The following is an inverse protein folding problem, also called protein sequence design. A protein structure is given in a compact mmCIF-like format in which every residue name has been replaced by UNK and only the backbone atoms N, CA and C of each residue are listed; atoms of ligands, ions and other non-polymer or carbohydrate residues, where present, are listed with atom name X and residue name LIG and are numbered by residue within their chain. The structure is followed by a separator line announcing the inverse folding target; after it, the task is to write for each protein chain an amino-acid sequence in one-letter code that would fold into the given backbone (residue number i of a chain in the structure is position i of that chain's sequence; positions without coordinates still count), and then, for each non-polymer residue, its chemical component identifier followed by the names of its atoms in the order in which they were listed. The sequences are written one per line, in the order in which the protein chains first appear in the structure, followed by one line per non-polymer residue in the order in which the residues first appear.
data_IF_754827371197
#
_entry.id   IF_754827371197
#
_cell.length_a   1.000
_cell.length_b   1.000
_cell.length_c   1.000
_cell.angle_alpha   90.00
_cell.angle_beta   90.00
_cell.angle_gamma   90.00
#
_symmetry.space_group_name_H-M   'P 1'
#
loop_
_entity.id
_entity.type
_entity.pdbx_description
1 polymer ?
#
# COMPACT_ATOMS: atom_id res chain seq x y z
N UNK A 1 18.74 17.08 11.17
CA UNK A 1 18.54 17.02 9.33
C UNK A 1 17.54 15.87 9.61
N UNK A 2 16.89 15.69 8.08
CA UNK A 2 15.63 14.49 7.69
C UNK A 2 16.09 14.18 6.45
N UNK A 3 15.91 12.98 6.12
CA UNK A 3 15.88 11.89 4.84
C UNK A 3 14.38 11.67 4.46
N UNK A 4 14.15 11.57 2.96
CA UNK A 4 13.04 11.13 2.86
C UNK A 4 13.68 9.66 1.85
N UNK A 5 12.96 8.96 1.96
CA UNK A 5 13.32 7.68 0.93
C UNK A 5 12.16 6.71 0.45
N UNK A 6 12.44 6.39 -0.91
CA UNK A 6 11.76 4.95 -1.44
C UNK A 6 12.36 3.75 -1.41
N UNK A 7 13.66 3.60 -1.04
CA UNK A 7 13.99 3.13 -1.16
C UNK A 7 14.13 1.57 -0.04
N UNK A 8 14.77 0.33 -0.41
CA UNK A 8 14.69 -1.05 0.51
C UNK A 8 15.15 -0.87 1.83
N UNK A 9 14.52 -1.16 3.06
CA UNK A 9 15.30 -1.47 3.96
C UNK A 9 16.72 -1.02 4.65
N UNK A 10 16.96 -1.94 3.93
CA UNK A 10 18.88 -1.92 3.85
C UNK A 10 19.90 -0.76 3.82
N UNK A 11 19.09 0.21 2.38
CA UNK A 11 19.65 1.62 2.13
C UNK A 11 19.47 2.08 3.18
N UNK A 12 18.17 2.10 3.44
CA UNK A 12 17.53 2.91 4.75
C UNK A 12 18.22 3.19 6.27
N UNK A 13 18.51 1.79 6.29
CA UNK A 13 19.39 1.61 7.30
C UNK A 13 21.42 2.22 7.32
N UNK A 14 21.84 2.18 6.26
CA UNK A 14 22.99 2.99 6.30
C UNK A 14 22.83 4.38 6.01
N UNK A 15 21.76 4.68 5.84
CA UNK A 15 21.32 6.27 6.00
C UNK A 15 21.04 6.58 7.48
N UNK A 16 20.42 5.65 8.13
CA UNK A 16 20.50 5.99 9.53
C UNK A 16 22.32 5.84 10.63
N UNK A 17 22.49 4.03 10.05
CA UNK A 17 23.90 4.63 10.63
C UNK A 17 25.35 5.40 10.21
N UNK A 18 24.86 6.58 9.49
CA UNK A 18 25.62 7.76 9.28
C UNK A 18 25.40 8.69 10.29
N UNK A 19 24.34 8.89 10.93
CA UNK A 19 24.57 9.15 12.31
C UNK A 19 23.96 10.98 12.07
N UNK A 20 24.09 11.29 10.90
CA UNK A 20 23.82 12.78 10.34
C UNK A 20 22.22 13.07 10.40
N UNK A 21 21.57 12.45 10.35
CA UNK A 21 19.94 12.39 10.36
C UNK A 21 19.03 12.68 11.74
N UNK A 22 18.26 13.40 11.80
CA UNK A 22 17.55 13.65 13.47
C UNK A 22 16.00 12.71 13.35
N UNK A 23 15.69 12.63 12.07
CA UNK A 23 14.25 12.10 11.26
C UNK A 23 14.80 11.67 9.54
N UNK A 24 13.46 10.49 9.41
CA UNK A 24 13.23 10.13 8.52
C UNK A 24 11.97 9.95 8.24
N UNK A 25 11.65 10.62 6.82
CA UNK A 25 10.22 9.80 6.38
C UNK A 25 10.58 9.10 4.82
N UNK A 26 9.57 7.92 5.19
CA UNK A 26 9.63 6.64 4.69
C UNK A 26 8.26 5.97 4.14
N UNK A 27 7.89 5.41 3.31
CA UNK A 27 6.49 4.62 3.10
C UNK A 27 6.28 2.99 3.74
N UNK A 28 5.19 3.03 4.37
CA UNK A 28 5.00 2.36 5.15
C UNK A 28 3.51 2.13 5.56
N UNK A 29 2.71 0.81 5.63
CA UNK A 29 1.52 0.32 5.32
C UNK A 29 1.01 -0.79 5.60
N UNK A 30 0.01 -1.57 5.93
CA UNK A 30 -0.09 -3.05 5.60
C UNK A 30 0.35 -3.79 4.14
N UNK A 31 0.38 -3.07 3.23
CA UNK A 31 0.10 -3.56 1.91
C UNK A 31 1.95 -3.20 1.63
N UNK A 32 2.60 -2.41 2.03
CA UNK A 32 4.18 -2.33 2.21
C UNK A 32 4.69 -2.44 3.52
N UNK A 33 4.67 -3.50 4.40
CA UNK A 33 5.10 -3.61 5.64
C UNK A 33 6.61 -3.70 6.40
N UNK A 34 7.50 -3.54 4.73
CA UNK A 34 8.92 -4.14 4.53
C UNK A 34 9.64 -3.10 5.87
N UNK A 35 9.23 -1.71 5.75
CA UNK A 35 9.85 -0.98 6.57
C UNK A 35 9.68 -0.80 8.45
N UNK A 36 9.00 -2.14 8.38
CA UNK A 36 8.79 -2.31 10.10
C UNK A 36 9.62 -2.48 11.26
N UNK A 37 10.76 -3.03 10.65
CA UNK A 37 12.36 -3.71 11.34
C UNK A 37 13.24 -2.08 11.30
N UNK A 38 12.87 -1.33 10.01
CA UNK A 38 13.65 -0.48 9.67
C UNK A 38 13.12 1.14 10.89
N UNK A 39 11.99 1.00 10.81
CA UNK A 39 11.42 2.12 11.78
C UNK A 39 11.53 1.98 13.20
N UNK A 40 11.30 0.53 13.43
CA UNK A 40 11.63 0.60 15.42
C UNK A 40 13.52 0.32 15.14
N UNK A 41 14.18 -0.18 14.69
CA UNK A 41 15.44 0.49 14.34
C UNK A 41 16.13 1.73 14.56
N UNK A 42 15.39 2.82 13.56
CA UNK A 42 15.68 4.28 13.79
C UNK A 42 15.00 4.79 14.89
N UNK A 43 14.08 4.83 15.39
CA UNK A 43 13.24 4.56 16.75
C UNK A 43 14.24 4.58 17.80
N UNK A 44 14.69 3.04 18.14
CA UNK A 44 16.05 2.74 19.12
C UNK A 44 17.17 3.63 18.95
N UNK A 45 17.45 4.13 18.03
CA UNK A 45 18.17 5.08 17.45
C UNK A 45 18.37 6.51 17.45
N UNK A 46 16.48 6.81 18.56
CA UNK A 46 16.50 8.28 18.72
C UNK A 46 16.20 9.42 17.30
N UNK A 47 16.16 8.78 16.25
CA UNK A 47 15.46 9.71 14.97
C UNK A 47 13.62 9.50 15.17
N UNK A 48 13.32 10.27 15.14
CA UNK A 48 12.14 10.76 14.54
C UNK A 48 11.33 10.07 13.36
N UNK A 49 10.40 9.35 13.63
CA UNK A 49 10.06 8.77 12.08
C UNK A 49 8.35 9.33 11.42
N UNK A 50 8.31 9.78 10.34
CA UNK A 50 7.21 10.29 9.78
C UNK A 50 7.31 9.14 8.36
N UNK A 51 5.95 9.00 7.97
CA UNK A 51 5.49 7.69 7.29
C UNK A 51 4.28 8.49 6.37
N UNK A 52 5.28 8.14 5.03
CA UNK A 52 4.04 8.50 3.85
C UNK A 52 3.32 7.34 3.49
N UNK A 53 2.18 7.76 2.43
CA UNK A 53 1.03 6.63 2.02
C UNK A 53 0.74 5.96 3.21
N UNK A 54 0.24 6.59 4.75
CA UNK A 54 -0.24 5.56 5.45
C UNK A 54 -1.45 4.91 4.89
N UNK A 55 -2.58 5.24 4.10
CA UNK A 55 -3.78 5.03 3.14
C UNK A 55 -3.18 4.54 2.29
N UNK A 56 -1.96 4.22 1.47
CA UNK A 56 -1.71 3.25 0.59
C UNK A 56 -1.87 4.29 -0.65
N UNK A 57 -2.39 5.34 -0.78
CA UNK A 57 -2.44 6.41 -2.07
C UNK A 57 -3.91 6.13 -2.01
N UNK A 58 -5.30 6.14 -1.12
CA UNK A 58 -6.34 5.77 -0.89
C UNK A 58 -7.02 4.23 -1.43
N UNK A 59 -5.82 3.43 -1.42
CA UNK A 59 -6.67 1.95 -1.93
C UNK A 59 -6.86 1.50 -0.49
N UNK A 60 -6.33 1.92 0.62
CA UNK A 60 -6.96 1.68 2.11
C UNK A 60 -8.09 2.70 2.28
N UNK A 61 -8.59 3.10 1.52
CA UNK A 61 -9.94 4.00 1.64
C UNK A 61 -11.01 3.78 1.54
N UNK A 62 -11.08 2.06 0.83
CA UNK A 62 -12.00 1.79 0.30
C UNK A 62 -13.15 1.07 1.77
N UNK A 63 -14.17 1.57 2.29
CA UNK A 63 -15.13 0.51 2.93
C UNK A 63 -15.50 -0.90 3.18
N UNK A 64 -15.03 -1.76 2.88
CA UNK A 64 -15.14 -3.12 3.03
C UNK A 64 -15.49 -3.74 4.46
N UNK A 65 -16.74 -4.56 4.03
CA UNK A 65 -16.94 -5.08 5.49
C UNK A 65 -16.12 -6.27 6.03
N UNK A 66 -14.86 -6.37 4.96
CA UNK A 66 -13.65 -7.16 5.57
C UNK A 66 -12.71 -6.17 6.21
N UNK A 67 -12.19 -4.82 5.62
CA UNK A 67 -11.40 -4.03 5.93
C UNK A 67 -11.90 -3.31 7.59
N UNK A 68 -13.22 -3.29 7.49
CA UNK A 68 -13.72 -2.87 8.91
C UNK A 68 -14.02 -3.76 10.02
N UNK A 69 -14.26 -5.13 9.54
CA UNK A 69 -13.86 -6.72 10.40
C UNK A 69 -12.80 -6.55 11.15
N UNK A 70 -11.58 -5.94 10.33
CA UNK A 70 -10.43 -5.85 10.72
C UNK A 70 -10.15 -5.16 12.36
N UNK A 71 -10.72 -4.05 12.40
CA UNK A 71 -10.59 -3.19 13.41
C UNK A 71 -12.03 -2.93 13.72
N UNK A 72 -12.74 -3.98 14.85
CA UNK A 72 -14.11 -3.37 15.17
C UNK A 72 -14.18 -1.91 15.92
N UNK A 73 -15.37 -1.17 15.38
CA UNK A 73 -15.24 -0.09 16.47
C UNK A 73 -14.42 1.22 15.33
N UNK A 74 -13.95 0.92 14.34
CA UNK A 74 -13.50 1.50 13.20
C UNK A 74 -14.40 2.14 12.32
N UNK A 75 -14.81 3.87 12.15
CA UNK A 75 -15.76 3.92 11.35
C UNK A 75 -15.43 3.74 9.53
N UNK A 76 -14.29 4.12 9.29
CA UNK A 76 -14.18 3.69 7.88
C UNK A 76 -12.93 3.25 8.00
N UNK A 77 -12.84 2.34 6.41
CA UNK A 77 -11.29 1.68 6.06
C UNK A 77 -10.37 2.66 6.09
N UNK A 78 -9.96 4.17 5.92
CA UNK A 78 -9.25 5.10 5.90
C UNK A 78 -8.80 5.35 7.51
N UNK A 79 -9.74 5.35 8.43
CA UNK A 79 -9.12 5.15 10.12
C UNK A 79 -9.18 3.83 10.50
N UNK A 80 -9.45 2.61 10.07
CA UNK A 80 -8.45 1.62 10.16
C UNK A 80 -6.90 1.32 9.52
N UNK A 81 -6.70 1.96 8.45
CA UNK A 81 -5.27 2.31 7.95
C UNK A 81 -4.55 3.08 8.84
N UNK A 82 -4.99 3.52 8.73
CA UNK A 82 -4.08 5.60 9.72
C UNK A 82 -4.04 4.85 11.10
N UNK A 83 -4.84 4.24 11.99
CA UNK A 83 -4.99 3.92 13.18
C UNK A 83 -3.77 2.30 13.55
N UNK A 84 -3.64 1.64 12.10
CA UNK A 84 -2.45 0.74 11.83
C UNK A 84 -1.22 1.16 11.63
N UNK A 85 -0.68 2.26 10.81
CA UNK A 85 0.44 3.08 11.00
C UNK A 85 0.77 3.94 12.56
N UNK A 86 -0.45 4.59 12.65
CA UNK A 86 0.16 5.06 14.26
C UNK A 86 0.35 4.25 15.15
N UNK A 87 -0.04 2.92 15.47
CA UNK A 87 -0.05 1.77 16.34
C UNK A 87 1.00 1.12 16.51
N UNK A 88 2.05 1.31 15.25
CA UNK A 88 3.27 0.78 14.93
C UNK A 88 4.59 1.37 15.88
N UNK A 89 4.85 1.40 16.57
CA UNK A 89 6.37 1.20 17.58
C UNK A 89 6.93 1.97 17.14
N UNK A 90 7.67 3.44 16.93
CA UNK A 90 8.55 4.02 16.49
C UNK A 90 7.98 5.50 15.45
N UNK A 91 6.60 4.93 14.86
CA UNK A 91 5.97 5.60 14.14
C UNK A 91 5.72 7.28 15.13
N UNK A 92 5.97 7.85 14.38
CA UNK A 92 5.69 9.52 14.89
C UNK A 92 4.40 10.26 14.65
N UNK A 93 4.78 10.15 13.11
CA UNK A 93 3.79 11.09 12.32
C UNK A 93 3.22 10.13 10.87
N UNK A 94 2.00 10.28 10.50
CA UNK A 94 1.32 9.99 9.80
C UNK A 94 0.60 10.64 8.95
N UNK A 95 1.10 11.13 7.90
CA UNK A 95 0.87 11.90 5.92
C UNK A 95 0.33 11.11 5.17
N UNK A 96 -1.37 11.69 6.00
CA UNK A 96 -2.48 11.49 5.34
C UNK A 96 -3.06 12.09 4.48
N UNK A 97 -3.13 11.90 2.91
CA UNK A 97 -3.38 13.04 1.85
C UNK A 97 -4.92 12.98 1.82
N UNK A 98 -5.63 13.81 1.67
CA UNK A 98 -7.06 13.92 1.97
C UNK A 98 -7.47 14.97 0.57
N UNK A 99 -8.31 15.13 0.24
CA UNK A 99 -9.70 15.99 -0.92
C UNK A 99 -10.93 16.42 -0.20
N UNK A 100 -11.52 15.98 0.68
CA UNK A 100 -12.60 16.92 1.32
C UNK A 100 -12.21 17.31 2.49
N UNK A 101 -13.22 18.18 3.52
CA UNK A 101 -13.23 18.73 4.53
C UNK A 101 -13.25 17.29 5.71
N UNK A 102 -14.63 16.55 5.18
CA UNK A 102 -15.05 15.48 6.17
C UNK A 102 -13.88 14.67 5.99
N UNK A 103 -12.81 14.08 5.36
CA UNK A 103 -11.50 13.38 5.36
C UNK A 103 -10.78 14.46 6.22
N UNK A 104 -10.56 15.50 6.52
CA UNK A 104 -9.67 16.18 6.80
C UNK A 104 -10.20 16.06 8.61
N UNK A 105 -11.47 16.24 9.00
CA UNK A 105 -11.98 16.25 10.23
C UNK A 105 -11.54 14.35 10.73
N UNK A 106 -11.85 13.38 10.08
CA UNK A 106 -12.11 12.18 9.89
C UNK A 106 -10.31 11.93 10.34
N UNK A 107 -9.42 12.29 9.69
CA UNK A 107 -8.49 12.18 9.69
C UNK A 107 -7.57 13.05 10.74
N UNK A 108 -8.51 13.95 11.53
CA UNK A 108 -8.16 14.52 12.25
C UNK A 108 -8.45 13.78 13.67
N UNK A 109 -9.33 13.23 13.54
CA UNK A 109 -10.45 13.10 15.02
C UNK A 109 -9.93 11.08 15.18
N UNK A 110 -8.89 11.20 14.20
CA UNK A 110 -8.23 9.59 14.26
C UNK A 110 -6.89 9.81 14.72
N UNK A 111 -6.18 10.87 14.87
CA UNK A 111 -4.88 11.20 15.20
C UNK A 111 -4.79 11.87 15.95
N UNK A 112 -5.89 12.33 16.95
CA UNK A 112 -6.07 12.75 18.01
C UNK A 112 -6.34 11.75 19.19
N UNK A 113 -6.38 10.57 18.31
CA UNK A 113 -6.62 9.32 19.69
C UNK A 113 -5.65 9.51 20.78
N UNK A 114 -5.60 9.12 21.83
CA UNK A 114 -4.39 8.79 22.72
C UNK A 114 -3.42 7.81 22.39
N UNK A 115 -4.59 6.63 22.30
CA UNK A 115 -4.18 5.24 21.89
C UNK A 115 -5.18 5.06 20.67
N UNK A 116 -4.39 4.73 19.27
CA UNK A 116 -4.71 4.69 18.56
C UNK A 116 -5.20 3.42 18.55
N UNK A 117 -5.07 2.35 18.96
CA UNK A 117 -5.46 1.02 19.17
C UNK A 117 -4.80 0.33 20.41
N UNK A 118 -5.60 -0.81 21.30
CA UNK A 118 -4.97 -1.51 22.35
C UNK A 118 -4.24 -2.29 21.84
N UNK A 119 -3.05 -2.88 22.56
CA UNK A 119 -2.38 -3.95 22.01
C UNK A 119 -2.81 -5.32 21.93
N UNK A 120 -4.29 -5.84 22.20
CA UNK A 120 -5.10 -6.78 21.78
C UNK A 120 -5.57 -6.35 20.43
N UNK A 121 -6.13 -5.71 19.83
CA UNK A 121 -6.49 -4.85 18.68
C UNK A 121 -5.01 -4.97 17.53
N UNK A 122 -4.39 -4.78 18.23
CA UNK A 122 -3.08 -4.31 17.48
C UNK A 122 -2.42 -5.95 17.16
N UNK A 123 -2.43 -7.02 18.03
CA UNK A 123 -1.72 -8.02 17.62
C UNK A 123 -2.62 -9.42 16.86
N UNK A 124 -4.51 -8.39 17.15
CA UNK A 124 -5.12 -9.11 16.16
C UNK A 124 -5.31 -9.10 14.97
N UNK A 125 -4.72 -7.34 14.73
CA UNK A 125 -4.94 -7.01 13.03
C UNK A 125 -3.76 -7.33 12.31
N UNK A 126 -2.72 -7.06 13.29
CA UNK A 126 -1.52 -8.07 12.81
C UNK A 126 -1.20 -9.49 12.37
N UNK A 127 -2.01 -10.15 12.90
CA UNK A 127 -2.13 -11.48 12.75
C UNK A 127 -2.95 -11.61 11.40
N UNK A 128 -4.12 -11.32 11.92
CA UNK A 128 -4.86 -11.06 10.23
C UNK A 128 -4.18 -10.72 9.13
N UNK A 129 -3.18 -9.89 8.99
CA UNK A 129 -2.52 -9.68 8.03
C UNK A 129 -1.36 -10.09 8.15
N UNK A 130 -1.26 -10.54 8.47
CA UNK A 130 -0.09 -12.11 8.02
C UNK A 130 -0.49 -12.90 7.45
N UNK A 131 -2.02 -13.29 8.18
CA UNK A 131 -2.28 -14.22 6.97
C UNK A 131 -2.60 -14.06 5.90
N UNK A 132 -3.45 -12.77 5.53
CA UNK A 132 -3.35 -11.97 4.64
C UNK A 132 -2.56 -12.26 3.65
N UNK A 133 -1.02 -11.58 4.09
CA UNK A 133 0.31 -11.51 3.50
C UNK A 133 1.12 -12.89 3.38
N UNK A 134 0.65 -14.02 3.78
CA UNK A 134 0.72 -15.81 3.41
C UNK A 134 0.17 -15.85 2.20
N UNK A 135 -1.58 -15.43 1.70
CA UNK A 135 -2.02 -15.17 0.89
C UNK A 135 -1.40 -14.24 -0.06
N UNK A 136 -0.70 -13.05 0.05
CA UNK A 136 -0.23 -11.85 -0.55
C UNK A 136 0.67 -11.74 -1.20
N UNK A 137 1.84 -12.63 -0.80
CA UNK A 137 3.13 -13.01 -1.42
C UNK A 137 2.98 -12.83 -3.37
N UNK A 138 1.46 -12.78 -3.25
CA UNK A 138 1.46 -12.20 -4.81
C UNK A 138 0.68 -10.95 -4.89
N UNK A 139 0.42 -9.82 -3.85
CA UNK A 139 0.30 -8.21 -4.38
C UNK A 139 1.27 -7.20 -4.76
N UNK A 140 0.90 -6.81 -5.51
CA UNK A 140 1.57 -5.12 -6.20
C UNK A 140 1.59 -4.61 -5.23
N UNK A 141 2.49 -3.73 -4.83
CA UNK A 141 2.64 -2.43 -4.29
C UNK A 141 2.36 -1.41 -5.33
N UNK A 142 2.10 -1.01 -6.56
CA UNK A 142 2.34 -0.19 -7.21
C UNK A 142 3.14 0.99 -7.71
N UNK A 143 4.40 -0.09 -7.39
CA UNK A 143 5.85 1.07 -7.01
C UNK A 143 6.64 1.45 -8.05
N UNK A 144 5.84 1.09 -9.82
CA UNK A 144 6.24 1.53 -10.96
C UNK A 144 7.60 0.29 -11.34
N UNK A 145 8.89 0.09 -10.41
CA UNK A 145 9.95 -0.11 -11.29
C UNK A 145 9.44 -1.36 -12.71
N UNK A 146 8.46 -1.88 -12.98
CA UNK A 146 8.04 -2.81 -13.58
C UNK A 146 7.92 -1.75 -15.27
N UNK A 147 7.70 -0.61 -14.63
CA UNK A 147 7.26 0.15 -16.22
C UNK A 147 8.83 0.71 -16.86
N UNK A 148 8.26 0.92 -18.06
CA UNK A 148 7.38 0.87 -18.94
C UNK A 148 7.40 -0.37 -19.42
N UNK A 149 6.19 -0.85 -19.86
CA UNK A 149 5.84 -2.10 -20.43
C UNK A 149 6.13 -1.99 -21.93
N UNK A 150 6.75 -2.97 -22.84
CA UNK A 150 7.01 -2.24 -24.12
C UNK A 150 6.04 -2.72 -24.99
N UNK A 151 5.04 -3.28 -24.37
CA UNK A 151 3.60 -3.43 -24.67
C UNK A 151 2.41 -2.58 -24.22
N UNK A 152 2.54 -1.18 -23.69
CA UNK A 152 2.28 -0.05 -23.18
C UNK A 152 0.69 -0.26 -22.10
N UNK A 153 0.96 -1.94 -21.77
CA UNK A 153 0.24 -2.24 -19.81
C UNK A 153 0.85 -1.45 -18.93
N UNK A 154 -0.57 -0.83 -18.29
CA UNK A 154 -0.11 -0.63 -17.08
C UNK A 154 -0.17 -1.00 -16.09
N UNK A 155 0.97 -2.08 -15.65
CA UNK A 155 1.15 -3.02 -14.94
C UNK A 155 0.52 -2.82 -13.29
N UNK A 156 0.75 -1.54 -12.42
CA UNK A 156 0.86 -0.75 -11.46
C UNK A 156 -0.73 -0.92 -11.42
N UNK A 157 -1.34 -0.16 -12.01
CA UNK A 157 -2.62 0.23 -12.75
C UNK A 157 -3.91 -1.28 -12.35
N UNK A 158 -3.63 -1.79 -13.45
CA UNK A 158 -4.09 -3.55 -13.90
C UNK A 158 -3.74 -3.89 -11.69
N UNK A 159 -2.67 -4.16 -11.48
CA UNK A 159 -2.70 -4.75 -10.06
C UNK A 159 -3.33 -4.48 -8.86
N UNK A 160 -3.62 -2.54 -9.39
CA UNK A 160 -4.46 -1.91 -8.06
C UNK A 160 -6.31 -2.26 -8.55
N UNK A 161 -6.30 -2.26 -9.81
CA UNK A 161 -7.92 -3.01 -10.10
C UNK A 161 -7.90 -4.42 -9.23
N UNK A 162 -6.62 -5.35 -9.60
CA UNK A 162 -7.10 -6.52 -9.20
C UNK A 162 -7.15 -6.58 -7.86
N UNK A 163 -6.23 -5.70 -7.05
CA UNK A 163 -6.31 -5.80 -5.58
C UNK A 163 -8.04 -5.12 -5.27
N UNK A 164 -8.45 -4.18 -5.69
CA UNK A 164 -10.13 -3.33 -5.76
C UNK A 164 -10.94 -4.78 -5.95
N UNK A 165 -10.92 -5.63 -7.01
CA UNK A 165 -11.65 -6.91 -6.91
C UNK A 165 -11.12 -7.88 -6.05
N UNK A 166 -10.24 -8.16 -5.70
CA UNK A 166 -10.10 -9.44 -4.52
C UNK A 166 -10.40 -9.03 -3.37
N UNK A 167 -9.89 -8.33 -3.10
CA UNK A 167 -9.26 -8.11 -1.63
C UNK A 167 -10.39 -7.12 -0.48
N UNK A 168 -10.73 -6.60 -1.88
CA UNK A 168 -11.99 -5.56 -1.23
C UNK A 168 -13.38 -5.52 -1.84
N UNK A 169 -13.58 -6.52 -2.75
CA UNK A 169 -14.98 -6.89 -3.00
C UNK A 169 -15.61 -5.92 -4.54
N UNK A 170 -14.04 -5.09 -4.59
CA UNK A 170 -15.01 -3.87 -5.62
C UNK A 170 -15.25 -4.12 -7.22
N UNK A 171 -15.99 -5.22 -7.62
CA UNK A 171 -15.44 -6.26 -8.69
C UNK A 171 -16.42 -5.49 -9.82
N UNK A 172 -17.15 -3.95 -9.75
CA UNK A 172 -18.09 -3.26 -10.82
C UNK A 172 -16.70 -2.04 -10.89
N UNK A 173 -16.70 -1.42 -9.85
CA UNK A 173 -15.98 -0.47 -9.80
C UNK A 173 -14.61 -0.86 -10.70
N UNK A 174 -13.84 -1.78 -10.35
CA UNK A 174 -12.45 -2.82 -10.87
C UNK A 174 -12.61 -2.79 -12.42
N UNK A 175 -13.93 -3.47 -13.09
CA UNK A 175 -14.25 -3.70 -14.81
C UNK A 175 -14.64 -1.95 -15.04
N UNK A 176 -15.19 -1.25 -14.65
CA UNK A 176 -15.21 -0.19 -15.12
C UNK A 176 -14.45 0.74 -15.18
N UNK A 177 -13.58 0.60 -14.80
CA UNK A 177 -11.75 1.58 -14.63
C UNK A 177 -10.71 0.66 -15.54
N UNK A 178 -10.64 -0.75 -15.68
CA UNK A 178 -10.54 -1.43 -16.47
C UNK A 178 -10.73 -1.06 -17.89
N UNK A 179 -12.42 -1.02 -18.46
CA UNK A 179 -12.67 -0.77 -19.16
C UNK A 179 -12.18 0.91 -19.86
N UNK A 180 -11.86 1.54 -18.57
CA UNK A 180 -11.39 2.54 -19.37
C UNK A 180 -9.96 2.58 -19.63
N UNK A 181 -8.74 1.84 -18.98
CA UNK A 181 -7.49 1.54 -19.57
C UNK A 181 -7.78 0.79 -20.84
N UNK A 182 -8.44 -0.16 -20.93
CA UNK A 182 -8.59 -0.50 -22.46
C UNK A 182 -8.79 0.51 -23.88
N UNK A 183 -9.75 1.41 -23.57
CA UNK A 183 -10.40 2.85 -24.01
C UNK A 183 -9.06 3.70 -24.02
N UNK A 184 -8.62 3.63 -23.78
CA UNK A 184 -7.11 4.68 -22.88
C UNK A 184 -6.60 5.47 -24.57
N UNK A 185 -6.94 6.70 -24.41
CA UNK A 185 -6.29 7.58 -25.60
C UNK A 185 -4.91 7.33 -26.53
N UNK A 186 -4.17 6.96 -25.92
CA UNK A 186 -2.98 6.34 -26.10
C UNK A 186 -2.64 4.68 -26.95
N UNK A 187 -3.73 3.91 -26.76
CA UNK A 187 -3.95 2.99 -26.82
C UNK A 187 -4.54 1.79 -25.42
N UNK A 188 -4.22 0.62 -25.58
CA UNK A 188 -4.72 -0.68 -24.71
C UNK A 188 -3.84 -0.58 -23.72
N UNK A 189 -4.22 -0.16 -22.40
CA UNK A 189 -3.30 -0.19 -21.14
C UNK A 189 -3.49 -1.25 -20.35
N UNK A 190 -4.75 -1.98 -20.39
CA UNK A 190 -5.43 -2.82 -19.49
C UNK A 190 -4.28 -4.92 -19.83
N UNK A 191 -4.55 -4.92 -18.98
CA UNK A 191 -4.20 -6.40 -19.00
C UNK A 191 -4.39 -7.26 -20.31
N UNK A 192 -5.12 -6.64 -21.10
CA UNK A 192 -5.30 -7.48 -22.55
C UNK A 192 -4.46 -7.31 -23.36
N UNK A 193 -4.00 -6.14 -22.89
CA UNK A 193 -2.70 -5.61 -23.98
C UNK A 193 -1.01 -6.48 -24.03
N UNK A 194 -1.28 -7.55 -22.92
CA UNK A 194 -0.20 -8.17 -22.19
C UNK A 194 0.10 -9.26 -23.35
N UNK A 195 1.40 -9.52 -23.66
CA UNK A 195 1.88 -10.40 -24.75
C UNK A 195 3.02 -11.41 -24.27
N UNK A 196 2.48 -11.33 -22.44
CA UNK A 196 3.53 -11.94 -21.48
C UNK A 196 4.87 -12.33 -22.16
N UNK A 197 5.90 -11.32 -22.56
CA UNK A 197 7.30 -10.95 -22.59
C UNK A 197 7.86 -11.26 -21.56
N UNK A 198 7.33 -11.35 -20.29
CA UNK A 198 8.36 -11.49 -19.19
C UNK A 198 9.46 -10.53 -18.40
N UNK A 199 9.70 -9.31 -19.42
CA UNK A 199 10.37 -7.68 -19.22
C UNK A 199 10.30 -7.27 -18.21
N UNK A 200 9.60 -7.24 -17.56
CA UNK A 200 8.58 -6.80 -16.30
C UNK A 200 9.20 -8.24 -14.94
N UNK A 201 9.40 -8.78 -15.13
CA UNK A 201 9.89 -9.83 -14.33
C UNK A 201 10.78 -9.66 -13.16
N UNK A 202 12.21 -9.45 -13.77
CA UNK A 202 13.68 -9.51 -12.97
C UNK A 202 13.15 -7.79 -12.95
N UNK A 203 12.57 -6.78 -13.13
CA UNK A 203 12.71 -5.57 -12.41
C UNK A 203 11.85 -5.38 -10.99
N UNK A 204 11.17 -6.50 -11.31
CA UNK A 204 9.85 -6.29 -9.59
C UNK A 204 11.05 -6.61 -8.69
N UNK A 205 11.14 -6.01 -7.51
CA UNK A 205 11.53 -6.21 -6.22
C UNK A 205 11.06 -7.10 -5.54
N UNK A 206 9.58 -7.71 -5.67
CA UNK A 206 8.99 -8.12 -4.82
C UNK A 206 8.59 -9.86 -5.59
N UNK A 207 8.95 -9.51 -6.71
CA UNK A 207 9.48 -11.09 -7.19
C UNK A 207 7.72 -11.82 -7.63
N UNK A 208 6.85 -11.20 -7.76
CA UNK A 208 5.58 -11.32 -7.86
C UNK A 208 5.45 -12.27 -9.51
N UNK A 209 4.40 -12.93 -9.67
CA UNK A 209 4.40 -13.91 -10.91
C UNK A 209 3.33 -12.34 -11.93
N UNK A 210 4.16 -11.56 -12.06
CA UNK A 210 3.20 -10.62 -13.08
C UNK A 210 2.93 -10.89 -14.39
N UNK A 211 2.94 -11.70 -15.05
CA UNK A 211 2.49 -12.73 -16.46
C UNK A 211 1.43 -13.37 -15.55
N UNK A 212 1.57 -13.72 -15.02
CA UNK A 212 0.43 -14.62 -13.93
C UNK A 212 -0.99 -13.91 -13.92
N UNK A 213 -0.63 -12.83 -12.89
CA UNK A 213 -1.61 -11.88 -12.60
C UNK A 213 -2.81 -11.47 -13.36
N UNK A 214 -1.42 -10.71 -14.38
CA UNK A 214 -2.03 -9.80 -15.30
C UNK A 214 -3.20 -10.82 -16.20
N UNK A 215 -2.80 -11.98 -16.43
CA UNK A 215 -3.66 -12.95 -17.18
C UNK A 215 -5.19 -13.03 -16.26
N UNK A 216 -4.78 -13.14 -15.07
CA UNK A 216 -6.00 -13.16 -14.26
C UNK A 216 -6.83 -11.68 -14.15
N UNK A 217 -6.15 -10.75 -13.92
CA UNK A 217 -6.37 -9.58 -14.14
C UNK A 217 -7.64 -9.37 -15.19
N UNK A 218 -7.04 -9.80 -16.69
CA UNK A 218 -8.06 -9.53 -17.64
C UNK A 218 -9.41 -10.91 -17.42
N UNK A 219 -9.13 -11.68 -16.91
CA UNK A 219 -10.18 -12.65 -16.77
C UNK A 219 -11.31 -11.98 -15.93
N UNK A 220 -11.16 -11.84 -14.86
CA UNK A 220 -11.47 -11.11 -13.64
C UNK A 220 -12.55 -9.86 -13.90
N UNK A 221 -11.68 -8.98 -14.57
CA UNK A 221 -12.13 -7.63 -15.08
C UNK A 221 -12.61 -7.50 -16.38
N UNK A 222 -12.46 -8.35 -17.42
CA UNK A 222 -12.64 -7.75 -18.50
C UNK A 222 -13.84 -8.61 -19.20
N UNK A 223 -14.59 -9.24 -18.21
CA UNK A 223 -16.32 -9.68 -18.54
C UNK A 223 -16.91 -8.14 -18.11
#
# INVERSE_FOLDING_TARGET
RGFSSHDKPENVKKFIDTREFSAMLVSYNWLNPQMADTIAYAAGEGMGVAVMNPVGGGHLAADTKQVLRMLPGAKSAAEVALRFVLSTPGVCVALSGMNTLEQVQENARTASRRTPMTARQRRRLFERLKKVKEKSKLICTACGYCMPCPHGVDIPQNFVLLSRARLFGLTDFARYQFGRLRKHKRGDRSAFACQQCGECLPKCPNNIAIVEQLAETAELLGK
#
